data_IF_929002665536
#
_entry.id   IF_929002665536
#
_cell.length_a   1.000
_cell.length_b   1.000
_cell.length_c   1.000
_cell.angle_alpha   90.00
_cell.angle_beta   90.00
_cell.angle_gamma   90.00
#
_symmetry.space_group_name_H-M   'P 1'
#
loop_
_entity.id
_entity.type
_entity.pdbx_description
1 polymer ?
#
# COMPACT_ATOMS: atom_id res chain seq x y z
N UNK A 1 12.39 -3.26 -17.05
CA UNK A 1 12.25 -2.61 -17.32
C UNK A 1 10.56 -2.00 -17.13
N UNK A 2 10.35 -0.87 -16.68
CA UNK A 2 8.84 -0.07 -15.82
C UNK A 2 8.64 0.40 -14.42
N UNK A 3 10.15 0.81 -14.33
CA UNK A 3 9.81 1.77 -13.17
C UNK A 3 9.19 3.53 -13.09
N UNK A 4 9.21 3.72 -14.26
CA UNK A 4 8.33 4.56 -15.17
C UNK A 4 6.90 4.71 -14.94
N UNK A 5 6.06 3.64 -15.17
CA UNK A 5 5.03 3.64 -15.05
C UNK A 5 3.65 3.95 -14.01
N UNK A 6 4.38 4.03 -12.20
CA UNK A 6 4.42 4.53 -10.90
C UNK A 6 5.03 5.70 -10.47
N UNK A 7 3.82 6.26 -9.94
CA UNK A 7 4.22 7.49 -8.92
C UNK A 7 5.16 7.11 -8.05
N UNK A 8 6.47 8.03 -8.04
CA UNK A 8 7.76 8.12 -7.47
C UNK A 8 7.23 7.70 -5.78
N UNK A 9 6.22 8.44 -5.01
CA UNK A 9 5.50 8.16 -3.91
C UNK A 9 4.82 6.83 -3.67
N UNK A 10 3.64 5.90 -4.82
CA UNK A 10 3.62 4.96 -4.88
C UNK A 10 4.92 3.84 -4.27
N UNK A 11 5.85 3.90 -5.46
CA UNK A 11 7.08 3.09 -5.70
C UNK A 11 7.96 2.96 -4.06
N UNK A 12 7.92 4.40 -3.62
CA UNK A 12 8.48 4.17 -2.28
C UNK A 12 7.55 3.47 -0.83
N UNK A 13 6.39 3.99 -1.02
CA UNK A 13 5.62 3.55 0.20
C UNK A 13 5.37 2.01 -0.18
N UNK A 14 5.34 1.56 -1.13
CA UNK A 14 5.24 0.28 -1.56
C UNK A 14 6.88 -0.25 -1.18
N UNK A 15 7.65 -0.03 -1.13
CA UNK A 15 8.72 -0.38 -1.33
C UNK A 15 8.99 -0.53 0.71
N UNK A 16 8.38 0.80 1.40
CA UNK A 16 8.76 0.46 2.02
C UNK A 16 7.71 -0.15 3.50
N UNK A 17 6.27 -0.56 3.02
CA UNK A 17 5.49 -1.33 3.35
C UNK A 17 5.91 -2.97 2.81
N UNK A 18 6.33 -3.42 2.00
CA UNK A 18 7.01 -4.38 1.55
C UNK A 18 8.34 -5.26 2.55
N UNK A 19 8.58 -4.20 3.13
CA UNK A 19 9.79 -4.29 4.09
C UNK A 19 9.35 -4.91 5.53
N UNK A 20 8.01 -4.40 5.38
CA UNK A 20 7.10 -4.58 6.85
C UNK A 20 6.16 -5.62 6.90
N UNK A 21 6.05 -6.63 7.99
CA UNK A 21 5.14 -7.73 8.49
C UNK A 21 3.93 -7.27 8.08
N UNK A 22 3.07 -8.23 7.26
CA UNK A 22 1.43 -8.36 7.16
C UNK A 22 0.93 -7.31 8.44
N UNK A 23 1.08 -7.30 9.80
CA UNK A 23 0.63 -7.07 11.26
C UNK A 23 0.95 -5.27 10.85
N UNK A 24 2.40 -5.33 10.80
CA UNK A 24 3.17 -3.93 10.70
C UNK A 24 2.59 -3.13 9.94
N UNK A 25 2.04 -3.71 8.16
CA UNK A 25 1.48 -2.73 7.34
C UNK A 25 0.39 -2.41 7.19
N UNK A 26 -0.15 -3.06 8.61
CA UNK A 26 -1.51 -3.13 8.77
C UNK A 26 -1.57 -2.54 10.17
N UNK A 27 -0.96 -1.28 10.35
CA UNK A 27 -1.11 -1.09 11.98
C UNK A 27 -1.66 0.72 11.72
N UNK A 28 -2.11 1.27 12.56
CA UNK A 28 -2.19 2.78 12.80
C UNK A 28 -1.21 3.11 12.19
N UNK A 29 0.17 3.16 13.05
CA UNK A 29 1.47 3.55 12.78
C UNK A 29 1.77 3.45 10.87
N UNK A 30 1.15 2.72 10.40
CA UNK A 30 1.64 2.33 8.84
C UNK A 30 0.44 2.84 8.19
N UNK A 31 -0.57 2.83 8.25
CA UNK A 31 -1.51 3.41 7.68
C UNK A 31 -1.55 4.68 6.60
N UNK A 32 -0.50 5.80 7.23
CA UNK A 32 -0.47 6.97 6.75
C UNK A 32 -0.09 6.56 5.42
N UNK A 33 1.18 5.26 5.33
CA UNK A 33 1.90 4.83 4.34
C UNK A 33 1.49 4.32 2.73
N UNK A 34 -0.08 3.53 4.21
CA UNK A 34 -1.16 2.38 3.47
C UNK A 34 -1.63 3.73 2.21
N UNK A 35 -2.25 4.64 3.03
CA UNK A 35 -2.97 5.33 2.25
C UNK A 35 -2.34 6.19 1.04
N UNK A 36 -1.14 6.42 0.99
CA UNK A 36 -0.44 6.83 0.69
C UNK A 36 -0.06 5.99 -0.63
N UNK A 37 0.25 4.78 -0.49
CA UNK A 37 0.12 3.71 -1.49
C UNK A 37 -1.21 3.69 -2.33
N UNK A 38 -2.39 3.73 -1.57
CA UNK A 38 -3.35 3.87 -2.26
C UNK A 38 -3.94 5.21 -3.33
N UNK A 39 -3.29 6.30 -2.80
CA UNK A 39 -3.81 7.24 -3.25
C UNK A 39 -2.95 7.64 -4.41
N UNK A 40 -1.58 7.05 -4.73
CA UNK A 40 -0.97 7.18 -5.70
C UNK A 40 -1.11 5.80 -6.77
N UNK A 41 -1.83 4.86 -5.88
CA UNK A 41 -1.95 3.37 -6.54
C UNK A 41 -2.32 3.54 -8.22
N UNK A 42 -1.61 3.45 -9.53
CA UNK A 42 -2.44 3.32 -10.20
C UNK A 42 -3.62 1.78 -10.46
N UNK A 43 -4.51 2.60 -11.73
CA UNK A 43 -5.95 1.99 -11.34
C UNK A 43 -5.77 0.14 -11.54
N UNK A 44 -4.60 -0.93 -11.80
CA UNK A 44 -4.51 -2.04 -12.10
C UNK A 44 -3.95 -2.35 -10.78
N UNK A 45 -3.50 -1.91 -10.04
CA UNK A 45 -2.72 -2.20 -8.55
C UNK A 45 -4.30 -2.18 -7.72
N UNK A 46 -4.74 -0.82 -7.37
CA UNK A 46 -5.85 -0.47 -6.40
C UNK A 46 -6.91 -1.77 -6.03
N UNK A 47 -7.35 -2.57 -7.15
CA UNK A 47 -8.15 -3.53 -6.60
C UNK A 47 -7.28 -4.37 -5.38
N UNK A 48 -5.90 -4.62 -5.46
CA UNK A 48 -5.07 -5.24 -4.66
C UNK A 48 -5.10 -4.60 -3.41
N UNK A 49 -4.66 -3.29 -3.73
CA UNK A 49 -4.63 -2.39 -2.14
C UNK A 49 -6.34 -2.42 -1.35
N UNK A 50 -7.26 -2.50 -2.02
CA UNK A 50 -8.93 -2.11 -1.20
C UNK A 50 -8.52 -3.40 -0.62
N UNK A 51 -8.17 -4.41 -1.44
CA UNK A 51 -8.75 -6.06 -0.72
C UNK A 51 -8.01 -6.08 0.54
N UNK A 52 -6.80 -5.67 0.56
CA UNK A 52 -5.63 -5.68 1.63
C UNK A 52 -5.87 -4.48 2.97
N UNK A 53 -6.85 -3.65 2.43
CA UNK A 53 -7.12 -2.50 3.26
C UNK A 53 -8.90 -3.26 3.81
N UNK A 54 -9.40 -3.84 2.83
CA UNK A 54 -10.64 -5.01 3.42
C UNK A 54 -10.18 -6.07 4.55
N UNK A 55 -9.38 -6.40 4.29
CA UNK A 55 -9.00 -8.06 5.37
C UNK A 55 -8.69 -6.92 6.65
N UNK A 56 -7.85 -5.80 6.76
CA UNK A 56 -7.73 -5.05 7.99
C UNK A 56 -8.66 -4.43 8.75
N UNK A 57 -9.84 -3.49 7.82
CA UNK A 57 -11.33 -3.49 8.56
C UNK A 57 -11.68 -4.64 8.77
N UNK A 58 -11.64 -6.01 9.10
CA UNK A 58 -12.45 -7.41 9.70
C UNK A 58 -11.15 -7.93 10.30
N UNK A 59 -10.11 -7.27 10.86
CA UNK A 59 -9.50 -7.43 11.81
C UNK A 59 -9.33 -6.54 13.28
N UNK A 60 -10.23 -5.59 12.62
CA UNK A 60 -9.94 -4.24 14.01
C UNK A 60 -11.96 -4.26 13.93
#
# INVERSE_FOLDING_TARGET
MSADKYSPKFVEAMQKLSKMSEEERLSEENKALFEQAMNYAPLDIQPQLIAIRKKYDQMH
#
